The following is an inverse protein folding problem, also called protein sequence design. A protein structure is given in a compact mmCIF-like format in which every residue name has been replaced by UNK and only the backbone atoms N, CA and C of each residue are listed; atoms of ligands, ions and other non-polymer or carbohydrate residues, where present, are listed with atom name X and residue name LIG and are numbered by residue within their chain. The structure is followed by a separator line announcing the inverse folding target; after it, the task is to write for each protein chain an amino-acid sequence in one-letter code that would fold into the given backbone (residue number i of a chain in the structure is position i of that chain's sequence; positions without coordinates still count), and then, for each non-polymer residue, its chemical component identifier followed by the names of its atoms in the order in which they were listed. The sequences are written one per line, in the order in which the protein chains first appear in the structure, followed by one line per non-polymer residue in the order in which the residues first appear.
data_IF_528637664739
#
_entry.id   IF_528637664739
#
_cell.length_a   1.000
_cell.length_b   1.000
_cell.length_c   1.000
_cell.angle_alpha   90.00
_cell.angle_beta   90.00
_cell.angle_gamma   90.00
#
_symmetry.space_group_name_H-M   'P 1'
#
loop_
_entity.id
_entity.type
_entity.pdbx_description
1 polymer ?
#
# COMPACT_ATOMS: atom_id res chain seq x y z
N UNK A 1 9.20 -0.45 -4.03
CA UNK A 1 8.44 -1.82 -3.52
C UNK A 1 7.36 -1.98 -4.05
N UNK A 2 7.00 -3.04 -4.14
CA UNK A 2 5.73 -3.86 -5.12
C UNK A 2 4.42 -3.28 -4.36
N UNK A 3 4.64 -2.71 -2.65
CA UNK A 3 3.58 -2.52 -2.23
C UNK A 3 3.42 -1.23 -2.41
N UNK A 4 3.78 -0.09 -3.02
CA UNK A 4 3.37 0.87 -3.34
C UNK A 4 2.21 1.06 -4.51
N UNK A 5 2.33 -0.32 -5.33
CA UNK A 5 1.39 -0.52 -6.46
C UNK A 5 0.77 -1.92 -6.66
N UNK A 6 0.35 -2.10 -5.44
CA UNK A 6 -0.64 -3.40 -5.12
C UNK A 6 -1.53 -3.42 -5.78
N UNK A 7 -2.27 -2.11 -5.47
CA UNK A 7 -3.43 -1.91 -6.70
C UNK A 7 -3.79 -0.51 -6.76
N UNK A 8 -3.51 0.30 -6.22
CA UNK A 8 -2.93 1.84 -6.44
C UNK A 8 -1.74 2.14 -6.32
N UNK A 9 -1.59 2.81 -7.70
CA UNK A 9 0.23 3.84 -7.36
C UNK A 9 0.19 5.00 -6.63
N UNK A 10 1.03 4.96 -6.42
CA UNK A 10 0.95 5.72 -4.67
C UNK A 10 2.55 6.01 -5.11
N UNK A 11 3.33 7.17 -4.53
CA UNK A 11 4.29 7.81 -4.72
C UNK A 11 5.42 8.03 -3.41
N UNK A 12 4.79 7.99 -2.25
CA UNK A 12 4.50 8.35 -0.40
C UNK A 12 3.91 7.32 0.30
N UNK A 13 4.43 7.06 1.30
CA UNK A 13 3.64 6.70 2.02
C UNK A 13 2.72 7.27 3.07
N UNK A 14 1.70 8.08 2.60
CA UNK A 14 1.15 9.15 3.02
C UNK A 14 0.04 8.84 4.46
N UNK A 15 0.42 9.06 5.27
CA UNK A 15 -0.55 9.00 7.27
C UNK A 15 -1.14 10.42 7.39
N UNK A 16 -1.54 10.50 8.72
CA UNK A 16 -2.06 11.77 9.36
C UNK A 16 -1.08 12.32 9.00
N UNK A 17 0.32 12.44 9.42
CA UNK A 17 1.18 13.44 9.03
C UNK A 17 1.94 12.49 7.69
N UNK A 18 2.98 13.62 7.57
CA UNK A 18 3.58 13.54 6.22
C UNK A 18 5.34 13.83 6.78
N UNK A 19 5.95 13.54 7.99
CA UNK A 19 7.39 13.71 8.62
C UNK A 19 8.42 12.70 7.55
N UNK A 20 8.10 11.68 7.20
CA UNK A 20 8.82 10.98 6.48
C UNK A 20 8.45 10.14 4.87
N UNK A 21 9.69 10.46 4.44
CA UNK A 21 9.02 10.07 3.05
C UNK A 21 9.39 8.59 2.46
N UNK A 22 9.76 7.89 3.74
CA UNK A 22 9.48 6.44 3.63
C UNK A 22 8.93 5.50 4.52
N UNK A 23 8.85 4.34 4.59
CA UNK A 23 8.62 3.28 5.17
C UNK A 23 9.56 1.99 5.86
N UNK A 24 9.78 2.12 6.99
CA UNK A 24 10.70 1.06 7.18
C UNK A 24 10.12 -0.42 7.44
N UNK A 25 10.82 -1.55 6.81
CA UNK A 25 10.27 -2.61 6.98
C UNK A 25 11.53 -3.79 6.94
N UNK A 26 11.14 -4.71 7.76
CA UNK A 26 12.12 -5.87 8.07
C UNK A 26 11.50 -6.63 6.18
N UNK A 27 12.27 -7.23 5.77
CA UNK A 27 11.96 -7.94 4.80
C UNK A 27 12.69 -9.72 4.75
N UNK A 28 12.08 -10.88 4.31
CA UNK A 28 12.72 -12.10 4.17
C UNK A 28 12.20 -12.73 3.26
N UNK A 29 13.12 -13.36 2.71
CA UNK A 29 12.67 -14.05 1.29
C UNK A 29 12.05 -13.32 -0.23
N UNK A 30 12.23 -11.65 -0.12
CA UNK A 30 12.24 -10.24 -0.86
C UNK A 30 10.71 -10.14 -0.50
N UNK A 31 10.16 -10.24 0.54
CA UNK A 31 8.43 -10.05 0.96
C UNK A 31 8.97 -9.04 2.58
N UNK A 32 7.82 -8.43 2.53
CA UNK A 32 8.16 -7.80 3.68
C UNK A 32 7.13 -8.39 5.06
N UNK A 33 7.90 -8.88 5.78
CA UNK A 33 7.39 -9.23 7.17
C UNK A 33 6.67 -8.07 8.32
N UNK A 34 7.43 -7.44 7.93
CA UNK A 34 7.09 -6.41 9.43
C UNK A 34 7.22 -4.99 8.08
N UNK A 35 5.92 -4.55 8.91
CA UNK A 35 6.42 -2.93 8.12
C UNK A 35 5.65 -1.77 9.58
N UNK A 36 6.85 -0.61 9.72
CA UNK A 36 6.34 0.57 10.58
C UNK A 36 6.01 1.87 9.76
N UNK A 37 5.11 2.58 10.16
CA UNK A 37 4.58 3.70 9.25
C UNK A 37 4.82 4.95 10.10
N UNK A 38 5.77 5.75 10.39
CA UNK A 38 6.13 6.53 10.54
C UNK A 38 4.79 7.56 10.70
N UNK A 39 4.29 7.78 9.72
CA UNK A 39 3.15 9.17 9.27
C UNK A 39 2.28 8.60 9.71
N UNK A 40 1.75 7.95 11.23
CA UNK A 40 0.34 7.31 11.46
C UNK A 40 -0.39 7.53 11.02
N UNK A 41 -0.41 6.05 9.80
CA UNK A 41 -1.67 6.02 9.01
C UNK A 41 -2.92 5.29 9.85
N UNK A 42 -2.77 4.83 11.19
CA UNK A 42 -4.32 4.61 11.74
C UNK A 42 -5.00 5.74 12.24
N UNK A 43 -4.46 7.09 12.67
CA UNK A 43 -4.44 7.83 12.78
C UNK A 43 -5.49 8.89 11.38
N UNK A 44 -5.09 8.41 10.56
CA UNK A 44 -5.97 8.58 9.06
C UNK A 44 -6.94 7.98 8.96
N UNK A 45 -6.83 6.91 9.23
CA UNK A 45 -8.05 5.83 9.44
C UNK A 45 -9.29 5.66 10.36
N UNK A 46 -8.75 6.92 11.38
CA UNK A 46 -9.74 6.63 12.58
C UNK A 46 -10.87 7.42 12.71
N UNK A 47 -12.16 6.55 12.79
CA UNK A 47 -12.92 6.90 12.63
C UNK A 47 -13.76 7.52 14.20
N UNK A 48 -14.66 8.39 14.20
CA UNK A 48 -15.57 8.33 15.69
C UNK A 48 -16.82 7.63 15.80
N UNK A 49 -17.34 7.57 16.67
CA UNK A 49 -18.91 7.12 16.59
C UNK A 49 -19.87 7.64 15.97
N UNK A 50 -19.70 9.10 15.02
CA UNK A 50 -20.68 9.55 14.80
C UNK A 50 -20.37 9.17 13.36
N UNK A 51 -19.28 8.26 12.89
CA UNK A 51 -18.70 8.05 11.71
C UNK A 51 -17.73 8.87 10.86
N UNK A 52 -17.41 9.98 11.25
CA UNK A 52 -16.73 11.46 11.02
C UNK A 52 -15.19 10.55 11.01
N UNK A 53 -14.75 11.35 10.27
CA UNK A 53 -13.08 11.22 10.63
C UNK A 53 -12.59 11.88 12.08
N UNK A 54 -11.85 10.93 12.88
CA UNK A 54 -11.49 11.69 14.23
C UNK A 54 -10.48 12.62 14.42
N UNK A 55 -9.19 12.36 13.47
CA UNK A 55 -8.36 13.15 13.51
C UNK A 55 -8.11 13.83 11.92
N UNK A 56 -7.42 15.30 11.98
CA UNK A 56 -7.35 15.95 10.80
C UNK A 56 -5.88 15.15 10.21
N UNK A 57 -5.61 15.66 9.20
CA UNK A 57 -4.53 15.29 8.14
C UNK A 57 -3.88 16.59 8.05
N UNK A 58 -2.55 16.31 8.44
CA UNK A 58 -1.34 17.83 8.16
C UNK A 58 -0.21 17.24 7.63
N UNK A 59 -0.07 18.41 6.44
CA UNK A 59 -0.19 19.51 5.96
C UNK A 59 -1.10 19.50 5.28
N UNK A 60 -1.79 18.30 4.37
CA UNK A 60 -2.74 18.02 2.84
C UNK A 60 -3.89 18.09 3.31
N UNK A 61 -4.74 17.35 4.43
CA UNK A 61 -5.96 17.67 4.56
C UNK A 61 -6.81 16.21 3.92
N UNK A 62 -7.81 16.34 3.38
CA UNK A 62 -8.53 15.31 2.99
C UNK A 62 -7.79 14.61 1.91
N UNK A 63 -7.23 15.49 0.77
CA UNK A 63 -6.51 14.39 0.01
C UNK A 63 -5.21 13.76 0.54
N UNK A 64 -4.73 14.42 1.81
CA UNK A 64 -3.69 13.71 2.29
C UNK A 64 -4.67 12.01 2.63
N UNK A 65 -5.76 12.36 3.11
CA UNK A 65 -6.35 11.08 3.83
C UNK A 65 -6.75 10.03 2.56
N UNK A 66 -7.17 10.70 1.37
CA UNK A 66 -7.44 9.88 0.58
C UNK A 66 -6.25 9.14 0.01
N UNK A 67 -5.29 9.65 0.30
CA UNK A 67 -3.55 9.03 -0.05
C UNK A 67 -3.37 8.07 1.01
N UNK A 68 -3.36 8.62 2.28
CA UNK A 68 -3.26 7.37 3.05
C UNK A 68 -3.90 5.75 3.23
N UNK A 69 -5.61 6.19 2.74
CA UNK A 69 -6.83 4.95 2.50
C UNK A 69 -5.82 4.88 1.42
N UNK A 70 -5.49 5.06 0.08
CA UNK A 70 -5.09 4.12 -0.88
C UNK A 70 -3.87 3.74 -0.37
N UNK A 71 -2.99 3.81 0.41
CA UNK A 71 -1.51 2.83 1.11
C UNK A 71 -2.72 2.11 1.76
N UNK A 72 -3.41 2.30 2.53
CA UNK A 72 -4.30 0.99 3.28
C UNK A 72 -4.60 -0.13 2.91
N UNK A 73 -4.90 0.48 1.46
CA UNK A 73 -5.54 -0.72 0.96
C UNK A 73 -4.85 -1.67 -0.11
N UNK A 74 -3.34 -1.04 -0.33
CA UNK A 74 -1.97 -1.79 -1.04
C UNK A 74 -1.38 -2.70 -0.47
N UNK A 75 -1.57 -1.99 1.80
CA UNK A 75 -0.76 -2.58 2.30
C UNK A 75 -1.85 -4.17 2.54
N UNK A 76 -3.08 -4.06 2.67
CA UNK A 76 -3.90 -5.30 2.46
C UNK A 76 -3.88 -6.19 1.67
N UNK A 77 -3.66 -5.50 0.44
CA UNK A 77 -3.38 -6.84 -0.65
C UNK A 77 -2.52 -6.99 -0.72
N UNK A 78 -1.54 -6.16 -0.50
CA UNK A 78 -0.09 -6.71 -0.80
C UNK A 78 0.32 -8.27 0.82
N UNK A 79 -0.53 -8.07 1.60
CA UNK A 79 -0.28 -9.08 2.95
C UNK A 79 -1.47 -10.24 2.58
N UNK A 80 -2.71 -10.08 2.11
CA UNK A 80 -2.90 -10.71 1.95
C UNK A 80 -3.22 -11.67 0.24
N UNK A 81 -2.80 -11.23 -0.79
CA UNK A 81 -2.67 -11.54 -2.03
C UNK A 81 -1.43 -12.26 -2.25
N UNK A 82 -0.54 -12.01 -1.48
CA UNK A 82 1.14 -12.76 -1.49
C UNK A 82 1.31 -12.30 -3.05
N UNK A 83 1.44 -13.68 -3.56
CA UNK A 83 2.26 -13.76 -4.58
C UNK A 83 1.51 -13.12 -6.59
N UNK A 84 0.22 -12.47 -6.11
CA UNK A 84 -0.88 -12.68 -7.21
C UNK A 84 -0.26 -11.60 -8.28
N UNK A 85 1.10 -10.38 -7.97
CA UNK A 85 1.83 -9.86 -9.22
C UNK A 85 2.73 -9.91 -9.19
N UNK A 86 3.41 -11.20 -8.71
CA UNK A 86 4.86 -11.83 -8.94
C UNK A 86 5.05 -13.34 -9.50
N UNK A 87 3.54 -13.09 -9.61
CA UNK A 87 2.82 -14.88 -10.20
C UNK A 87 3.24 -14.06 -11.91
N UNK A 88 4.68 -13.94 -12.48
CA UNK A 88 5.00 -13.93 -13.90
C UNK A 88 4.87 -15.39 -14.33
N UNK A 89 4.52 -16.45 -14.06
CA UNK A 89 4.50 -18.08 -14.42
C UNK A 89 3.38 -17.81 -15.11
N UNK A 90 2.25 -17.58 -15.60
CA UNK A 90 0.97 -17.44 -15.98
C UNK A 90 1.74 -16.35 -17.66
N UNK A 91 2.28 -15.56 -17.25
CA UNK A 91 2.95 -14.33 -18.33
C UNK A 91 3.93 -15.45 -20.05
N UNK A 92 4.34 -16.74 -19.09
CA UNK A 92 5.55 -17.53 -19.69
C UNK A 92 4.42 -18.55 -20.62
N UNK A 93 3.59 -19.06 -19.77
CA UNK A 93 2.79 -20.12 -20.46
C UNK A 93 1.99 -19.52 -21.68
N UNK A 94 1.50 -17.97 -21.21
CA UNK A 94 0.93 -17.17 -22.22
C UNK A 94 1.46 -16.71 -23.60
N UNK A 95 2.71 -16.59 -23.26
CA UNK A 95 3.80 -16.16 -24.45
C UNK A 95 4.15 -17.60 -25.43
N UNK A 96 4.69 -18.73 -24.60
CA UNK A 96 4.55 -20.17 -25.19
C UNK A 96 3.55 -19.97 -25.96
N UNK A 97 2.31 -20.34 -25.48
CA UNK A 97 1.54 -20.74 -26.40
C UNK A 97 0.72 -19.83 -27.51
N UNK A 98 1.96 -19.12 -27.86
CA UNK A 98 1.72 -17.73 -29.02
C UNK A 98 2.72 -18.33 -30.36
N UNK A 99 4.13 -19.02 -29.69
CA UNK A 99 4.72 -19.54 -30.48
C UNK A 99 4.47 -20.47 -31.33
N UNK A 100 3.35 -21.07 -31.77
CA UNK A 100 2.68 -21.81 -32.61
C UNK A 100 0.96 -21.48 -33.63
N UNK A 101 1.69 -20.48 -34.06
CA UNK A 101 0.78 -20.08 -35.16
C UNK A 101 1.88 -19.14 -36.10
#
# INVERSE_FOLDING_TARGET
HVLYRSFYIIDFPAGRTRAEDQVLGVQDEGRIKILVLPNDLGGALARGEDGLYRWPCTPGGNVQREWAIRLGINILLYATCTDYKSDRAHVETLLHNRRWK
#
